data_IF_150060471372
#
_entry.id   IF_150060471372
#
_cell.length_a   1.000
_cell.length_b   1.000
_cell.length_c   1.000
_cell.angle_alpha   90.00
_cell.angle_beta   90.00
_cell.angle_gamma   90.00
#
_symmetry.space_group_name_H-M   'P 1'
#
loop_
_entity.id
_entity.type
_entity.pdbx_description
1 polymer ?
#
# COMPACT_ATOMS: atom_id res chain seq x y z
N UNK A 1 -23.36 0.58 7.16
CA UNK A 1 -22.03 0.19 6.62
C UNK A 1 -21.58 -1.06 7.50
N UNK A 2 -21.87 -2.18 7.66
CA UNK A 2 -21.14 -3.19 8.79
C UNK A 2 -19.56 -3.62 9.14
N UNK A 3 -19.09 -2.02 8.66
CA UNK A 3 -17.46 -1.96 8.56
C UNK A 3 -16.62 -3.22 8.41
N UNK A 4 -17.23 -4.45 7.98
CA UNK A 4 -16.37 -5.06 7.62
C UNK A 4 -15.27 -4.86 6.24
N UNK A 5 -15.61 -4.43 5.41
CA UNK A 5 -14.67 -4.10 4.22
C UNK A 5 -14.42 -2.54 4.30
N UNK A 6 -13.27 -2.41 3.71
CA UNK A 6 -12.54 -0.94 3.51
C UNK A 6 -12.34 -0.57 2.02
N UNK A 7 -13.19 0.55 1.48
CA UNK A 7 -12.69 0.43 0.00
C UNK A 7 -11.59 1.60 -0.24
N UNK A 8 -10.39 1.21 -0.74
CA UNK A 8 -9.34 2.26 -1.25
C UNK A 8 -9.91 2.59 -2.25
N UNK A 9 -10.03 3.79 -2.25
CA UNK A 9 -9.83 4.92 -3.59
C UNK A 9 -8.59 4.86 -4.56
N UNK A 10 -8.62 4.28 -5.60
CA UNK A 10 -8.01 5.29 -6.35
C UNK A 10 -7.39 6.72 -6.43
N UNK A 11 -6.09 6.81 -5.94
CA UNK A 11 -5.25 7.91 -5.95
C UNK A 11 -5.24 8.84 -7.56
N UNK A 12 -5.93 10.21 -7.53
CA UNK A 12 -6.54 10.71 -8.60
C UNK A 12 -5.69 12.50 -8.63
N UNK A 13 -5.08 12.44 -9.87
CA UNK A 13 -4.44 13.66 -9.55
C UNK A 13 -4.62 14.08 -11.43
N UNK A 14 -4.54 15.50 -12.08
CA UNK A 14 -4.87 15.93 -12.81
C UNK A 14 -3.59 15.44 -14.04
N UNK A 15 -2.53 15.57 -13.43
CA UNK A 15 -1.12 14.97 -13.95
C UNK A 15 -0.95 13.44 -14.24
N UNK A 16 -1.96 12.65 -13.82
CA UNK A 16 -1.87 11.52 -13.95
C UNK A 16 -2.80 11.15 -15.11
N UNK A 17 -2.28 10.42 -15.64
CA UNK A 17 -3.20 9.86 -17.17
C UNK A 17 -4.03 8.61 -16.81
N UNK A 18 -4.98 8.48 -17.35
CA UNK A 18 -6.44 7.83 -17.08
C UNK A 18 -5.86 6.52 -16.27
N UNK A 19 -6.11 6.39 -15.15
CA UNK A 19 -5.72 4.56 -14.80
C UNK A 19 -6.97 3.87 -13.95
N UNK A 20 -6.88 2.72 -13.48
CA UNK A 20 -8.36 1.95 -12.64
C UNK A 20 -9.12 2.94 -12.05
N UNK A 21 -10.13 3.01 -12.11
CA UNK A 21 -10.88 3.71 -11.09
C UNK A 21 -12.09 3.04 -10.40
N UNK A 22 -11.56 1.76 -10.55
CA UNK A 22 -12.50 1.03 -9.56
C UNK A 22 -11.79 1.30 -8.24
N UNK A 23 -12.39 0.88 -7.23
CA UNK A 23 -11.80 0.80 -5.58
C UNK A 23 -11.43 -0.45 -5.46
N UNK A 24 -10.20 -0.86 -4.83
CA UNK A 24 -9.80 -1.73 -4.34
C UNK A 24 -10.37 -2.29 -2.61
N UNK A 25 -11.10 -3.64 -2.92
CA UNK A 25 -11.87 -4.00 -1.44
C UNK A 25 -10.89 -4.82 -0.48
N UNK A 26 -11.09 -4.26 0.37
CA UNK A 26 -9.79 -4.89 1.76
C UNK A 26 -10.69 -5.03 2.89
N UNK A 27 -10.69 -6.68 3.66
CA UNK A 27 -11.21 -6.80 4.64
C UNK A 27 -10.82 -6.05 5.91
N UNK A 28 -11.74 -5.48 6.53
CA UNK A 28 -10.98 -5.05 7.75
C UNK A 28 -10.49 -5.86 9.00
N UNK A 29 -10.74 -6.87 8.63
CA UNK A 29 -10.35 -7.95 9.82
C UNK A 29 -9.81 -8.87 9.11
N UNK A 30 -8.56 -9.38 8.81
CA UNK A 30 -7.63 -10.08 8.76
C UNK A 30 -8.30 -11.68 9.34
N UNK A 31 -8.32 -11.26 10.71
CA UNK A 31 -8.99 -12.96 11.01
C UNK A 31 -9.75 -13.16 10.17
N UNK A 32 -11.10 -12.62 10.41
CA UNK A 32 -12.54 -12.78 9.70
C UNK A 32 -12.23 -13.63 7.90
N UNK A 33 -11.24 -12.59 7.42
CA UNK A 33 -11.18 -13.36 5.97
C UNK A 33 -10.38 -14.43 6.08
N UNK A 34 -8.96 -14.92 7.23
CA UNK A 34 -8.44 -16.15 7.61
C UNK A 34 -9.53 -17.29 7.41
N UNK A 35 -10.87 -16.66 8.41
CA UNK A 35 -11.86 -17.52 8.97
C UNK A 35 -12.69 -18.20 7.86
N UNK A 36 -13.19 -17.45 7.15
CA UNK A 36 -13.96 -17.05 5.56
C UNK A 36 -13.58 -17.97 4.72
N UNK A 37 -12.07 -18.36 4.53
CA UNK A 37 -10.97 -19.09 3.92
C UNK A 37 -10.61 -20.21 4.10
N UNK A 38 -11.53 -20.32 4.98
CA UNK A 38 -10.61 -21.90 5.90
C UNK A 38 -9.55 -22.43 6.53
N UNK A 39 -8.66 -21.29 6.36
CA UNK A 39 -7.62 -21.18 6.47
C UNK A 39 -7.06 -21.03 8.09
N UNK A 40 -6.70 -22.45 8.65
CA UNK A 40 -6.87 -22.63 9.95
C UNK A 40 -6.07 -22.31 11.13
N UNK A 41 -4.35 -22.16 10.00
CA UNK A 41 -3.03 -21.96 10.84
C UNK A 41 -2.08 -21.27 9.89
N UNK A 42 -1.07 -20.58 10.80
CA UNK A 42 -0.22 -19.48 9.68
C UNK A 42 0.04 -20.49 8.51
N UNK A 43 0.67 -21.32 8.62
CA UNK A 43 1.62 -22.27 7.94
C UNK A 43 0.43 -22.83 6.52
N UNK A 44 -0.54 -22.59 6.36
CA UNK A 44 -1.83 -22.95 5.57
C UNK A 44 -1.65 -21.29 4.82
N UNK A 45 -1.78 -20.60 5.33
CA UNK A 45 -2.20 -19.20 5.27
C UNK A 45 -0.49 -18.73 4.81
N UNK A 46 0.60 -19.00 4.84
CA UNK A 46 1.53 -18.59 4.15
C UNK A 46 1.98 -19.33 3.16
N UNK A 47 1.73 -20.73 2.87
CA UNK A 47 1.84 -21.57 1.66
C UNK A 47 0.46 -21.19 0.53
N UNK A 48 -0.26 -20.47 1.02
CA UNK A 48 -1.18 -20.14 0.03
C UNK A 48 -1.59 -19.13 -0.95
N UNK A 49 -1.62 -19.29 -1.89
CA UNK A 49 -1.86 -18.57 -3.28
C UNK A 49 -2.08 -17.55 -3.01
N UNK A 50 -2.61 -16.83 -2.07
CA UNK A 50 -3.56 -15.75 -1.75
C UNK A 50 -2.28 -14.92 -0.51
N UNK A 51 -1.53 -15.52 -0.34
CA UNK A 51 -0.74 -15.14 0.79
C UNK A 51 -0.33 -13.82 0.79
N UNK A 52 0.35 -13.57 -0.47
CA UNK A 52 0.71 -12.03 -0.90
C UNK A 52 -0.43 -10.76 -0.90
N UNK A 53 -1.73 -10.86 -1.10
CA UNK A 53 -2.79 -10.67 -1.44
C UNK A 53 -3.29 -10.17 0.55
N UNK A 54 -2.91 -11.27 1.01
CA UNK A 54 -3.43 -10.78 2.72
C UNK A 54 -2.51 -10.13 3.19
N UNK A 55 -1.70 -10.11 2.90
CA UNK A 55 -0.46 -9.24 3.49
C UNK A 55 -0.60 -7.81 3.22
N UNK A 56 -0.65 -7.90 1.84
CA UNK A 56 -1.46 -6.47 1.18
C UNK A 56 -2.59 -6.03 1.99
N UNK A 57 -3.42 -6.43 2.27
CA UNK A 57 -4.76 -6.54 2.96
C UNK A 57 -4.37 -5.90 4.45
N UNK A 58 -3.66 -7.12 5.27
CA UNK A 58 -3.13 -6.64 6.98
C UNK A 58 -2.80 -5.15 6.54
N UNK A 59 -1.60 -4.87 5.95
CA UNK A 59 -0.62 -3.62 5.78
C UNK A 59 -1.61 -2.52 5.90
N UNK A 60 -2.46 -2.64 4.64
CA UNK A 60 -3.46 -1.39 4.31
C UNK A 60 -4.18 -1.32 5.43
N UNK A 61 -4.74 -2.27 6.04
CA UNK A 61 -5.31 -2.08 7.24
C UNK A 61 -4.86 -1.35 8.71
N UNK A 62 -3.61 -2.18 8.49
CA UNK A 62 -2.91 -1.43 10.05
C UNK A 62 -2.41 -0.03 9.82
N UNK A 63 -2.02 0.19 8.49
CA UNK A 63 -1.76 1.95 8.36
C UNK A 63 -2.78 2.58 8.64
N UNK A 64 -4.16 2.21 7.64
CA UNK A 64 -5.77 3.39 7.97
C UNK A 64 -6.15 3.12 9.39
N UNK A 65 -6.00 2.12 10.61
CA UNK A 65 -6.50 1.95 12.05
C UNK A 65 -5.34 2.97 12.79
N UNK A 66 -4.22 3.22 12.19
CA UNK A 66 -2.85 4.13 12.73
C UNK A 66 -3.84 5.43 12.66
N UNK A 67 -3.99 5.90 11.55
CA UNK A 67 -4.57 7.27 11.45
C UNK A 67 -6.39 7.11 11.97
N UNK A 68 -6.57 6.22 11.82
CA UNK A 68 -8.75 6.56 12.36
C UNK A 68 -7.98 6.39 13.80
N UNK A 69 -7.08 5.39 15.02
CA UNK A 69 -7.38 6.02 15.96
C UNK A 69 -6.66 6.89 16.50
N UNK A 70 -6.14 8.00 15.64
CA UNK A 70 -5.84 9.31 15.72
C UNK A 70 -7.16 9.83 15.55
N UNK A 71 -7.96 9.67 15.20
CA UNK A 71 -9.43 10.47 14.89
C UNK A 71 -8.99 11.21 13.68
N UNK A 72 -8.04 11.05 12.56
CA UNK A 72 -7.89 11.32 11.51
C UNK A 72 -8.59 10.52 10.44
N UNK A 73 -8.76 11.38 9.59
CA UNK A 73 -9.17 10.74 7.99
C UNK A 73 -7.72 10.37 7.39
N UNK A 74 -7.69 8.93 7.21
CA UNK A 74 -6.54 7.83 6.20
C UNK A 74 -6.32 8.87 4.90
N UNK A 75 -5.34 9.46 4.81
CA UNK A 75 -5.28 9.99 3.15
C UNK A 75 -4.67 9.38 2.17
N UNK A 76 -5.66 7.94 2.31
CA UNK A 76 -4.92 6.94 1.44
C UNK A 76 -5.46 6.58 -0.15
N UNK A 77 -4.98 5.87 -1.06
CA UNK A 77 -4.99 5.93 -1.68
C UNK A 77 -4.09 4.93 -2.74
N UNK A 78 -4.89 3.92 -3.60
CA UNK A 78 -3.98 3.23 -4.81
C UNK A 78 -3.80 3.91 -6.18
N UNK A 79 -2.55 3.36 -6.51
CA UNK A 79 -2.43 4.06 -8.52
C UNK A 79 -2.26 2.50 -9.41
N UNK A 80 -2.72 2.63 -10.34
CA UNK A 80 -2.84 1.47 -11.33
C UNK A 80 -2.57 2.21 -12.80
N UNK A 81 -1.80 2.14 -13.44
CA UNK A 81 -2.15 2.37 -15.21
C UNK A 81 -3.12 1.52 -15.59
N UNK A 82 -2.96 2.09 -16.77
CA UNK A 82 -3.55 0.91 -18.21
C UNK A 82 -2.61 -0.24 -18.34
N UNK A 83 -1.51 0.03 -18.06
CA UNK A 83 -0.28 -1.20 -18.11
C UNK A 83 -0.08 -2.16 -17.27
N UNK A 84 -1.15 -2.06 -16.43
CA UNK A 84 -1.16 -2.67 -15.40
C UNK A 84 -0.27 -2.54 -14.25
N UNK A 85 0.56 -1.63 -14.13
CA UNK A 85 1.45 -1.06 -13.44
C UNK A 85 0.85 -0.89 -12.32
N UNK A 86 1.44 -0.87 -11.12
CA UNK A 86 0.67 -0.07 -9.68
C UNK A 86 1.46 0.39 -8.50
N UNK A 87 1.11 0.90 -7.58
CA UNK A 87 1.52 1.63 -6.37
C UNK A 87 0.59 1.11 -5.76
N UNK A 88 1.07 0.18 -4.87
CA UNK A 88 -0.23 -0.69 -4.26
C UNK A 88 -0.63 0.28 -2.70
N UNK A 89 -0.09 1.45 -2.76
CA UNK A 89 -0.46 2.40 -1.80
C UNK A 89 0.10 4.02 -1.88
N UNK A 90 -0.22 5.17 -1.59
CA UNK A 90 -0.41 6.29 -1.83
C UNK A 90 -0.52 6.85 -0.46
N UNK A 91 0.11 6.85 0.36
CA UNK A 91 -0.28 8.43 0.95
C UNK A 91 -0.04 10.09 0.74
N UNK A 92 -1.51 10.85 0.90
CA UNK A 92 -1.16 11.80 0.40
C UNK A 92 -1.12 12.86 1.76
N UNK A 93 0.03 13.72 1.93
CA UNK A 93 0.04 13.90 3.11
C UNK A 93 0.48 15.59 3.22
N UNK A 94 0.28 16.48 3.88
CA UNK A 94 0.26 18.24 3.22
C UNK A 94 1.12 18.29 2.11
N UNK A 95 0.20 18.06 1.04
CA UNK A 95 0.69 18.25 -0.01
C UNK A 95 2.13 17.35 -1.00
N UNK A 96 2.12 16.28 0.18
CA UNK A 96 3.55 15.27 -0.35
C UNK A 96 2.76 14.04 -0.58
N UNK A 97 2.99 13.20 -1.65
CA UNK A 97 2.69 11.94 -1.74
C UNK A 97 4.09 10.80 -1.54
N UNK A 98 3.57 10.20 -0.81
CA UNK A 98 4.63 8.54 0.25
C UNK A 98 4.12 7.66 -0.55
N UNK A 99 5.04 7.17 -1.90
CA UNK A 99 4.47 5.83 -2.64
C UNK A 99 4.82 4.57 -1.59
N UNK A 100 4.03 3.74 -1.59
CA UNK A 100 4.54 2.38 -0.76
C UNK A 100 4.72 1.14 -1.41
N UNK A 101 4.94 0.10 -1.84
CA UNK A 101 4.84 -1.38 -2.27
C UNK A 101 4.95 -2.00 -1.16
N UNK A 102 4.24 -3.66 -1.20
CA UNK A 102 3.85 -4.20 -0.12
C UNK A 102 4.44 -5.58 -0.95
N UNK A 103 5.15 -6.38 -0.15
CA UNK A 103 6.00 -7.56 -0.78
C UNK A 103 5.98 -8.39 0.54
N UNK A 104 6.05 -9.90 0.28
CA UNK A 104 6.13 -11.00 0.77
C UNK A 104 7.62 -11.51 0.67
N UNK A 105 8.41 -10.79 1.23
CA UNK A 105 9.55 -11.32 0.91
C UNK A 105 10.72 -10.71 1.77
N UNK A 106 11.60 -11.02 2.64
CA UNK A 106 12.54 -10.48 3.51
C UNK A 106 13.82 -9.86 2.92
N UNK A 107 13.82 -10.12 1.60
CA UNK A 107 15.21 -9.38 0.89
C UNK A 107 14.33 -9.38 -0.23
N UNK A 108 13.13 -8.08 -0.42
CA UNK A 108 12.63 -7.81 -1.48
C UNK A 108 13.73 -6.89 -2.67
N UNK A 109 13.61 -7.35 -4.20
CA UNK A 109 14.52 -7.07 -5.18
C UNK A 109 14.09 -4.78 -5.14
N UNK A 110 15.05 -3.97 -5.28
CA UNK A 110 14.65 -2.58 -5.58
C UNK A 110 13.14 -2.42 -6.55
N UNK A 111 12.21 -2.41 -5.66
CA UNK A 111 10.77 -2.34 -6.11
C UNK A 111 10.87 -1.08 -6.58
N UNK A 112 11.68 -0.06 -5.89
CA UNK A 112 11.06 1.79 -6.12
C UNK A 112 10.89 2.31 -7.41
N UNK A 113 11.49 1.40 -8.83
CA UNK A 113 11.59 1.88 -10.02
C UNK A 113 9.84 1.49 -10.37
N UNK A 114 9.12 1.38 -9.78
CA UNK A 114 7.74 1.48 -10.12
C UNK A 114 7.50 2.61 -9.36
N UNK A 115 7.33 3.09 -8.90
CA UNK A 115 7.31 4.81 -8.28
C UNK A 115 7.44 5.72 -9.45
N UNK A 116 7.92 5.50 -10.54
CA UNK A 116 8.51 6.46 -11.40
C UNK A 116 6.86 6.80 -12.23
N UNK A 117 5.83 5.96 -11.94
CA UNK A 117 4.61 6.18 -12.62
C UNK A 117 3.80 7.53 -12.35
N UNK A 118 4.23 7.52 -10.82
CA UNK A 118 3.72 8.96 -10.24
C UNK A 118 4.89 10.31 -10.51
N UNK A 119 5.95 10.02 -11.74
CA UNK A 119 6.50 11.48 -11.42
C UNK A 119 5.67 12.57 -12.16
N UNK A 120 4.73 11.86 -12.91
CA UNK A 120 3.66 13.59 -13.63
C UNK A 120 3.18 14.32 -12.66
N UNK A 121 2.75 13.36 -11.27
CA UNK A 121 2.21 13.86 -9.92
C UNK A 121 3.16 15.13 -9.55
N UNK A 122 4.42 15.21 -9.57
CA UNK A 122 5.54 16.00 -9.21
C UNK A 122 6.36 16.62 -9.97
N UNK A 123 5.61 16.72 -11.38
CA UNK A 123 6.07 17.84 -12.47
C UNK A 123 4.59 18.31 -12.97
N UNK A 124 5.47 19.64 -12.88
CA UNK A 124 3.89 20.51 -14.19
C UNK A 124 3.26 21.15 -12.65
N UNK A 125 2.19 22.06 -13.52
CA UNK A 125 1.28 22.92 -12.82
C UNK A 125 0.86 22.07 -11.58
N UNK A 126 0.40 22.51 -10.33
CA UNK A 126 0.14 21.64 -9.10
C UNK A 126 0.65 20.38 -8.48
N UNK A 127 1.96 20.66 -8.76
CA UNK A 127 2.67 19.44 -8.67
C UNK A 127 3.00 19.12 -7.03
N UNK A 128 2.56 18.00 -6.45
CA UNK A 128 3.12 17.78 -5.11
C UNK A 128 4.46 17.53 -5.05
N UNK A 129 4.97 17.32 -4.23
CA UNK A 129 6.34 17.26 -3.52
C UNK A 129 6.27 15.82 -3.66
N UNK A 130 7.51 15.08 -3.40
CA UNK A 130 7.45 13.49 -3.29
C UNK A 130 8.37 12.82 -2.24
N UNK A 131 7.46 12.89 -1.08
CA UNK A 131 8.39 12.40 0.48
C UNK A 131 8.90 11.32 0.21
N UNK A 132 9.27 11.05 1.32
CA UNK A 132 10.01 9.00 1.42
C UNK A 132 8.61 8.29 1.11
N UNK A 133 9.29 6.93 0.35
CA UNK A 133 8.57 6.10 -0.02
C UNK A 133 9.21 4.61 0.63
N UNK A 134 8.35 3.38 0.42
CA UNK A 134 9.47 2.44 0.61
C UNK A 134 8.51 1.37 0.26
N UNK A 135 9.14 -0.11 0.87
CA UNK A 135 8.96 -1.51 0.67
C UNK A 135 8.25 -1.95 1.86
N UNK A 136 7.17 -2.10 2.51
CA UNK A 136 6.49 -2.74 3.05
C UNK A 136 7.16 -4.34 3.17
N UNK A 137 7.54 -5.16 4.48
CA UNK A 137 8.31 -6.41 3.95
C UNK A 137 8.40 -7.26 5.08
N UNK A 138 9.22 -8.70 5.09
CA UNK A 138 9.38 -9.18 6.23
C UNK A 138 10.92 -9.01 6.63
N UNK A 139 11.44 -7.37 6.47
CA UNK A 139 12.90 -7.35 6.49
C UNK A 139 12.87 -7.18 8.01
N UNK A 140 14.07 -7.63 8.42
CA UNK A 140 14.54 -7.62 10.51
C UNK A 140 14.45 -6.10 10.57
N UNK A 141 14.86 -5.64 9.80
CA UNK A 141 15.19 -3.65 10.07
C UNK A 141 14.82 -2.84 9.17
N UNK A 142 14.63 -1.57 9.27
CA UNK A 142 14.55 -0.60 8.67
C UNK A 142 15.68 -0.20 8.07
N UNK A 143 16.08 -0.57 6.65
CA UNK A 143 16.86 -0.35 6.10
C UNK A 143 17.11 0.79 4.97
N UNK A 144 17.95 1.58 4.11
CA UNK A 144 17.35 2.64 3.22
C UNK A 144 17.77 1.84 1.91
N UNK A 145 16.94 1.67 1.00
CA UNK A 145 17.03 1.44 -0.35
C UNK A 145 17.96 2.16 -1.42
N UNK A 146 17.17 3.49 -0.87
CA UNK A 146 17.84 4.98 -1.43
C UNK A 146 17.56 6.47 -0.69
N UNK A 147 18.56 7.68 -1.24
CA UNK A 147 18.19 8.63 -0.85
C UNK A 147 16.42 8.76 -0.57
N UNK A 148 15.54 8.78 -0.41
CA UNK A 148 14.19 8.57 -0.56
C UNK A 148 13.48 7.36 0.24
N UNK A 149 13.97 6.61 -0.46
CA UNK A 149 12.89 4.94 -0.01
C UNK A 149 13.42 3.66 0.86
N UNK A 150 13.26 3.34 1.69
CA UNK A 150 13.36 2.60 2.63
C UNK A 150 12.37 1.18 2.38
N UNK A 151 13.31 -0.11 2.90
CA UNK A 151 12.83 -1.28 3.06
C UNK A 151 11.97 -0.91 4.96
N UNK A 152 10.90 -1.33 5.02
CA UNK A 152 9.95 -1.23 6.25
C UNK A 152 9.78 -2.27 6.33
N UNK A 153 9.61 -2.71 7.49
CA UNK A 153 9.79 -4.17 8.15
C UNK A 153 8.07 -4.08 8.57
N UNK A 154 7.06 -5.37 8.46
CA UNK A 154 6.18 -5.32 8.21
C UNK A 154 5.76 -5.49 9.77
N UNK A 155 6.53 -6.07 10.70
CA UNK A 155 6.61 -5.37 12.23
C UNK A 155 6.49 -4.17 12.95
N UNK A 156 6.69 -3.18 11.94
CA UNK A 156 6.92 -2.19 12.80
C UNK A 156 5.51 -1.10 12.29
N UNK A 157 4.43 -1.79 11.87
CA UNK A 157 2.66 -1.50 11.31
C UNK A 157 1.86 -1.39 12.74
#
# INVERSE_FOLDING_TARGET
AAGLVYLLEPFMHPNLKYGVKAPKVYFTDTGLAAYLLRWSNAEILEAGAMSSSFLETWAVMEIYKSFSNCGQIPPLGYYRDFNSREVELVLNVDGSIHPLAIRKSSSPVKETKKFDILRPVIEGERALKLGAGGVICFANDLLPIDARNWYIPAGLL
#
